data_IF_052040443740
#
_entry.id   IF_052040443740
#
_cell.length_a   1.000
_cell.length_b   1.000
_cell.length_c   1.000
_cell.angle_alpha   90.00
_cell.angle_beta   90.00
_cell.angle_gamma   90.00
#
_symmetry.space_group_name_H-M   'P 1'
#
loop_
_entity.id
_entity.type
_entity.pdbx_description
1 polymer ?
#
# COMPACT_ATOMS: atom_id res chain seq x y z
N UNK A 1 3.16 52.01 -23.84
CA UNK A 1 2.37 51.05 -24.17
C UNK A 1 1.85 49.78 -23.60
N UNK A 2 0.83 49.36 -23.10
CA UNK A 2 0.27 48.19 -22.37
C UNK A 2 0.24 47.28 -23.26
N UNK A 3 0.99 45.91 -23.19
CA UNK A 3 0.97 44.78 -23.55
C UNK A 3 -0.33 44.05 -23.60
N UNK A 4 -0.77 43.99 -24.71
CA UNK A 4 -2.32 43.13 -24.36
C UNK A 4 -1.90 41.65 -24.04
N UNK A 5 -2.95 41.01 -23.34
CA UNK A 5 -2.76 39.61 -23.03
C UNK A 5 -2.75 38.99 -24.12
N UNK A 6 -1.90 37.98 -24.35
CA UNK A 6 -1.67 36.97 -25.03
C UNK A 6 -3.06 35.99 -24.85
N UNK A 7 -3.79 35.55 -25.88
CA UNK A 7 -4.71 34.38 -25.76
C UNK A 7 -4.49 33.00 -25.55
N UNK A 8 -4.82 32.31 -24.54
CA UNK A 8 -4.05 31.24 -24.40
C UNK A 8 -4.46 30.42 -25.86
N UNK A 9 -3.44 29.75 -26.34
CA UNK A 9 -3.61 29.10 -27.49
C UNK A 9 -4.74 28.31 -27.56
N UNK A 10 -5.30 28.45 -28.57
CA UNK A 10 -6.99 27.61 -28.46
C UNK A 10 -6.64 26.08 -28.72
N UNK A 11 -7.34 25.69 -27.65
CA UNK A 11 -7.39 24.27 -27.59
C UNK A 11 -8.12 23.54 -28.91
N UNK A 12 -7.64 23.15 -29.47
CA UNK A 12 -8.01 22.57 -31.11
C UNK A 12 -8.27 20.83 -30.61
N UNK A 13 -10.00 21.21 -29.92
CA UNK A 13 -11.07 19.83 -29.59
C UNK A 13 -10.78 19.25 -31.18
N UNK A 14 -10.26 18.35 -31.13
CA UNK A 14 -10.49 17.40 -32.23
C UNK A 14 -11.72 16.24 -32.26
N UNK A 15 -11.69 15.99 -31.20
CA UNK A 15 -12.90 14.86 -30.53
C UNK A 15 -13.31 15.04 -29.26
N UNK A 16 -14.17 14.62 -28.90
CA UNK A 16 -15.11 14.84 -27.23
C UNK A 16 -14.45 14.37 -25.82
N UNK A 17 -13.01 13.17 -26.49
CA UNK A 17 -12.03 12.73 -26.04
C UNK A 17 -11.00 13.18 -25.25
N UNK A 18 -10.63 14.68 -26.70
CA UNK A 18 -9.79 15.44 -26.15
C UNK A 18 -9.97 16.73 -25.26
N UNK A 19 -11.31 16.28 -25.28
CA UNK A 19 -11.72 17.71 -23.61
C UNK A 19 -10.95 17.11 -22.40
N UNK A 20 -10.53 15.79 -22.23
CA UNK A 20 -10.15 14.94 -21.21
C UNK A 20 -8.54 15.16 -20.50
N UNK A 21 -8.04 15.95 -19.89
CA UNK A 21 -6.36 16.27 -19.95
C UNK A 21 -6.13 14.53 -19.51
N UNK A 22 -4.73 14.59 -20.37
CA UNK A 22 -4.17 13.09 -20.54
C UNK A 22 -3.57 13.17 -18.94
N UNK A 23 -3.56 11.65 -18.46
CA UNK A 23 -3.09 11.57 -17.38
C UNK A 23 -2.02 11.44 -17.35
N UNK A 24 -1.07 12.29 -16.82
CA UNK A 24 0.55 11.98 -16.50
C UNK A 24 1.00 10.68 -15.50
N UNK A 25 1.84 10.09 -16.18
CA UNK A 25 1.86 8.63 -14.48
C UNK A 25 2.87 9.23 -13.65
N UNK A 26 2.16 8.62 -12.44
CA UNK A 26 2.93 9.30 -11.11
C UNK A 26 4.01 8.09 -11.01
N UNK A 27 5.68 9.05 -10.10
CA UNK A 27 6.29 8.13 -9.15
C UNK A 27 5.90 6.64 -9.02
N UNK A 28 6.31 5.35 -9.64
CA UNK A 28 6.49 4.02 -8.93
C UNK A 28 5.05 3.46 -10.06
N UNK A 29 4.71 3.92 -10.63
CA UNK A 29 3.51 3.71 -11.97
C UNK A 29 4.80 3.02 -13.02
N UNK A 30 3.79 1.91 -13.60
CA UNK A 30 4.19 1.27 -14.95
C UNK A 30 3.82 2.17 -16.35
N UNK A 31 3.85 3.13 -16.48
CA UNK A 31 2.74 3.59 -17.65
C UNK A 31 2.36 2.51 -18.94
N UNK A 32 3.19 1.26 -19.02
CA UNK A 32 2.63 0.08 -19.86
C UNK A 32 1.83 -0.89 -19.47
N UNK A 33 1.58 -0.92 -17.96
CA UNK A 33 0.78 -1.40 -17.15
C UNK A 33 -0.68 -0.26 -17.36
N UNK A 34 -0.46 1.00 -17.04
CA UNK A 34 -1.97 1.76 -17.56
C UNK A 34 -2.35 1.19 -18.56
N UNK A 35 -1.18 1.09 -19.88
CA UNK A 35 -1.72 1.52 -20.84
C UNK A 35 -2.79 0.20 -21.71
N UNK A 36 -2.00 -1.18 -20.93
CA UNK A 36 -2.87 -2.22 -20.88
C UNK A 36 -4.30 -2.19 -20.43
N UNK A 37 -4.06 -2.00 -18.82
CA UNK A 37 -5.08 -1.88 -18.14
C UNK A 37 -6.60 -1.10 -18.80
N UNK A 38 -6.30 0.22 -19.19
CA UNK A 38 -6.97 1.02 -19.95
C UNK A 38 -7.22 -0.18 -21.24
N UNK A 39 -6.73 -0.37 -21.94
CA UNK A 39 -7.07 -1.13 -23.33
C UNK A 39 -8.14 -2.48 -23.04
N UNK A 40 -7.85 -2.92 -22.46
CA UNK A 40 -8.72 -4.29 -21.86
C UNK A 40 -10.24 -3.54 -21.47
N UNK A 41 -10.15 -2.68 -20.16
CA UNK A 41 -11.12 -2.11 -19.59
C UNK A 41 -12.13 -1.54 -20.65
N UNK A 42 -11.69 -0.52 -21.66
CA UNK A 42 -12.29 0.40 -22.48
C UNK A 42 -12.53 -0.96 -23.64
N UNK A 43 -11.89 -1.90 -24.19
CA UNK A 43 -12.52 -2.98 -24.72
C UNK A 43 -14.03 -3.44 -24.08
N UNK A 44 -13.99 -4.17 -23.26
CA UNK A 44 -14.88 -4.44 -22.05
C UNK A 44 -16.34 -3.71 -22.01
N UNK A 45 -16.01 -2.50 -22.13
CA UNK A 45 -17.11 -1.61 -21.99
C UNK A 45 -17.69 -1.08 -23.21
N UNK A 46 -16.59 -1.46 -24.57
CA UNK A 46 -17.15 -0.87 -25.80
C UNK A 46 -18.22 0.24 -26.17
N UNK A 47 -17.55 1.14 -25.30
CA UNK A 47 -18.60 2.33 -25.94
C UNK A 47 -18.56 2.51 -27.44
N UNK A 48 -19.71 2.86 -27.75
CA UNK A 48 -20.16 3.11 -28.92
C UNK A 48 -20.72 4.51 -29.31
N UNK A 49 -20.56 5.53 -28.43
CA UNK A 49 -20.76 7.21 -28.61
C UNK A 49 -19.72 7.68 -28.11
N UNK A 50 -19.06 8.87 -28.35
CA UNK A 50 -18.25 9.77 -27.76
C UNK A 50 -18.40 10.07 -26.15
N UNK A 51 -19.82 10.41 -26.37
CA UNK A 51 -20.27 10.42 -24.57
C UNK A 51 -20.02 8.78 -23.58
N UNK A 52 -20.08 8.05 -24.56
CA UNK A 52 -19.96 6.66 -23.64
C UNK A 52 -18.36 6.30 -23.43
N UNK A 53 -17.58 6.99 -24.55
CA UNK A 53 -16.15 7.16 -24.20
C UNK A 53 -15.62 7.99 -23.12
N UNK A 54 -15.89 9.06 -23.29
CA UNK A 54 -16.03 9.81 -21.61
C UNK A 54 -16.30 9.22 -20.45
N UNK A 55 -17.51 8.48 -19.93
CA UNK A 55 -17.92 8.29 -19.11
C UNK A 55 -17.06 6.51 -18.63
N UNK A 56 -16.45 5.94 -19.90
CA UNK A 56 -15.65 5.07 -19.93
C UNK A 56 -14.10 5.45 -19.29
N UNK A 57 -13.88 6.09 -19.96
CA UNK A 57 -12.69 6.80 -19.55
C UNK A 57 -12.70 7.18 -17.70
N UNK A 58 -13.65 8.07 -17.40
CA UNK A 58 -13.57 8.34 -15.81
C UNK A 58 -13.68 6.97 -15.04
N UNK A 59 -14.37 5.84 -15.39
CA UNK A 59 -14.59 4.44 -14.89
C UNK A 59 -13.04 4.09 -15.20
N UNK A 60 -12.32 3.69 -15.90
CA UNK A 60 -11.12 3.40 -16.01
C UNK A 60 -10.15 4.38 -15.12
N UNK A 61 -10.45 5.64 -14.92
CA UNK A 61 -9.36 5.88 -13.90
C UNK A 61 -9.31 5.87 -12.57
N UNK A 62 -11.23 5.90 -12.43
CA UNK A 62 -11.24 5.18 -11.07
C UNK A 62 -10.59 3.86 -10.13
N UNK A 63 -11.23 2.96 -11.54
CA UNK A 63 -11.07 1.66 -11.10
C UNK A 63 -9.10 0.80 -11.44
N UNK A 64 -8.34 2.03 -11.99
CA UNK A 64 -6.81 2.41 -11.61
C UNK A 64 -6.82 2.90 -10.56
N UNK A 65 -7.22 4.00 -10.21
CA UNK A 65 -7.09 4.05 -8.97
C UNK A 65 -7.25 3.43 -7.71
N UNK A 66 -8.01 2.67 -7.89
CA UNK A 66 -8.56 1.55 -6.70
C UNK A 66 -7.33 0.60 -6.86
N UNK A 67 -6.82 -0.12 -8.01
CA UNK A 67 -5.97 -0.64 -7.88
C UNK A 67 -4.50 -0.20 -7.11
N UNK A 68 -4.33 1.34 -7.33
CA UNK A 68 -3.18 1.50 -6.91
C UNK A 68 -3.34 1.87 -5.15
N UNK A 69 -4.64 2.66 -4.62
CA UNK A 69 -4.86 2.64 -3.38
C UNK A 69 -4.82 1.08 -2.59
N UNK A 70 -5.16 -0.20 -3.15
CA UNK A 70 -4.98 -1.38 -2.39
C UNK A 70 -3.44 -1.99 -2.80
N UNK A 71 -2.77 -1.66 -3.77
CA UNK A 71 -1.02 -1.56 -3.35
C UNK A 71 -1.00 -0.73 -2.56
N UNK A 72 -0.86 0.60 -2.26
CA UNK A 72 -0.16 1.21 -1.28
C UNK A 72 -0.62 0.84 -0.46
N UNK A 73 -1.86 0.66 0.20
CA UNK A 73 -2.39 0.35 1.81
C UNK A 73 -1.69 -1.59 2.31
N UNK A 74 -1.72 -2.61 0.56
CA UNK A 74 -0.82 -3.18 0.86
C UNK A 74 1.04 -3.13 1.34
N UNK A 75 1.58 -2.13 0.49
CA UNK A 75 2.65 -1.68 1.03
C UNK A 75 2.92 -0.85 2.50
N UNK A 76 2.34 0.24 2.52
CA UNK A 76 1.94 0.51 3.97
C UNK A 76 1.41 -0.66 5.04
N UNK A 77 0.93 -1.71 5.12
CA UNK A 77 1.15 -2.86 5.55
C UNK A 77 2.04 -3.65 5.98
N UNK A 78 3.12 -3.86 4.59
CA UNK A 78 4.18 -4.33 4.82
C UNK A 78 5.16 -3.94 5.76
N UNK A 79 5.23 -2.32 5.68
CA UNK A 79 6.01 -1.89 6.22
C UNK A 79 5.79 -1.67 7.42
N UNK A 80 4.27 -1.51 8.26
CA UNK A 80 4.33 -1.20 9.59
C UNK A 80 4.40 -3.08 9.99
N UNK A 81 4.40 -4.12 9.59
CA UNK A 81 4.96 -5.61 10.16
C UNK A 81 6.26 -5.36 10.20
N UNK A 82 7.10 -5.43 9.28
CA UNK A 82 8.36 -4.79 9.14
C UNK A 82 8.68 -3.84 10.82
N UNK A 83 8.26 -2.85 10.82
CA UNK A 83 8.27 -1.92 11.71
C UNK A 83 8.45 -2.75 13.32
N UNK A 84 7.24 -3.54 13.19
CA UNK A 84 6.57 -4.44 14.53
C UNK A 84 7.71 -5.61 14.38
N UNK A 85 8.35 -6.17 14.11
CA UNK A 85 9.06 -7.44 13.52
C UNK A 85 10.56 -6.75 14.45
N UNK A 86 11.26 -5.64 13.74
CA UNK A 86 12.06 -4.54 14.58
C UNK A 86 11.89 -4.36 15.93
N UNK A 87 10.83 -3.73 16.10
CA UNK A 87 10.59 -3.54 17.72
C UNK A 87 10.66 -4.75 18.73
N UNK A 88 9.81 -5.34 18.07
CA UNK A 88 9.90 -6.73 19.04
C UNK A 88 11.05 -7.88 19.03
N UNK A 89 12.31 -7.49 18.38
CA UNK A 89 13.55 -8.25 18.45
C UNK A 89 14.15 -7.22 19.19
N UNK A 90 14.27 -5.51 19.37
CA UNK A 90 15.16 -5.24 20.20
C UNK A 90 14.49 -4.87 21.33
N UNK A 91 12.92 -5.07 21.31
CA UNK A 91 12.63 -5.37 22.99
C UNK A 91 13.19 -6.66 23.37
N UNK A 92 13.28 -7.92 22.47
CA UNK A 92 13.62 -9.06 23.34
C UNK A 92 15.22 -9.28 23.55
N UNK A 93 15.73 -8.37 22.70
CA UNK A 93 17.06 -8.81 23.26
C UNK A 93 17.63 -7.41 24.39
N UNK A 94 16.56 -6.61 24.46
CA UNK A 94 16.90 -5.45 25.75
C UNK A 94 16.62 -6.40 27.06
N UNK A 95 15.37 -7.17 27.11
CA UNK A 95 14.96 -8.21 28.17
C UNK A 95 16.05 -8.56 28.50
N UNK A 96 16.67 -9.32 27.47
CA UNK A 96 17.65 -10.60 27.36
C UNK A 96 18.92 -9.93 28.35
N UNK A 97 19.48 -8.41 27.78
CA UNK A 97 20.46 -8.27 28.06
C UNK A 97 20.12 -7.36 29.45
N UNK A 98 18.71 -6.85 30.15
CA UNK A 98 18.83 -6.49 31.49
C UNK A 98 18.50 -7.84 32.55
N UNK A 99 18.12 -9.01 31.86
CA UNK A 99 18.51 -10.45 32.72
C UNK A 99 19.59 -10.70 33.18
N UNK A 100 20.66 -10.55 31.84
CA UNK A 100 21.97 -11.16 32.12
C UNK A 100 22.19 -9.79 33.24
N UNK A 101 21.97 -8.48 33.33
CA UNK A 101 22.78 -7.67 33.96
C UNK A 101 22.58 -7.63 35.35
N UNK A 102 21.19 -8.34 35.41
CA UNK A 102 20.27 -8.78 37.08
C UNK A 102 20.69 -9.72 37.35
N UNK A 103 21.31 -10.59 36.33
CA UNK A 103 22.14 -12.01 37.17
C UNK A 103 23.57 -11.78 37.67
N UNK A 104 24.23 -10.88 36.62
CA UNK A 104 25.70 -10.37 37.31
C UNK A 104 25.85 -10.14 38.44
N UNK A 105 24.92 -8.58 38.66
CA UNK A 105 24.79 -7.71 39.54
C UNK A 105 24.13 -8.63 41.00
N UNK A 106 23.19 -10.07 40.60
CA UNK A 106 23.08 -10.80 41.94
C UNK A 106 24.12 -11.25 42.83
N UNK A 107 25.20 -11.95 41.40
CA UNK A 107 26.39 -12.38 41.58
C UNK A 107 27.57 -11.21 42.50
N UNK A 108 27.55 -10.38 42.00
CA UNK A 108 28.33 -9.27 42.85
C UNK A 108 27.97 -9.01 43.50
N UNK A 109 26.84 -8.97 44.33
CA UNK A 109 26.31 -8.91 45.52
C UNK A 109 26.67 -10.41 46.37
N UNK A 110 26.46 -11.24 45.85
CA UNK A 110 26.50 -12.81 46.53
C UNK A 110 27.80 -13.01 46.64
N UNK A 111 29.17 -12.08 45.82
CA UNK A 111 30.39 -12.68 46.19
C UNK A 111 30.81 -11.72 47.64
N UNK A 112 29.98 -10.55 48.01
CA UNK A 112 30.28 -10.01 49.30
C UNK A 112 30.84 -8.35 49.17
N UNK A 113 30.60 -8.25 47.18
CA UNK A 113 30.86 -6.61 47.18
C UNK A 113 29.59 -5.86 46.94
N UNK A 114 29.69 -4.20 47.10
CA UNK A 114 28.77 -3.08 47.97
C UNK A 114 28.14 -3.29 46.25
N UNK A 115 26.52 -3.34 46.88
CA UNK A 115 25.86 -2.49 45.41
C UNK A 115 26.31 -1.57 44.97
N UNK A 116 26.69 -0.33 45.79
CA UNK A 116 27.34 1.40 44.96
C UNK A 116 28.65 1.22 44.49
N UNK A 117 29.53 -0.03 44.51
CA UNK A 117 30.45 -0.06 43.65
C UNK A 117 30.24 -1.01 42.75
N UNK A 118 29.07 -1.46 42.14
CA UNK A 118 28.43 -2.08 40.40
C UNK A 118 28.86 -1.08 39.61
N UNK A 119 29.25 -1.90 38.56
CA UNK A 119 29.19 -1.48 37.14
C UNK A 119 29.13 -1.92 36.28
N UNK A 120 28.04 -1.95 35.70
CA UNK A 120 27.53 -2.66 34.16
C UNK A 120 28.95 -3.16 33.29
N UNK A 121 28.59 -4.87 33.26
CA UNK A 121 30.04 -5.41 32.23
C UNK A 121 29.95 -4.88 31.07
N UNK A 122 29.09 -4.49 30.44
CA UNK A 122 29.04 -4.01 29.20
C UNK A 122 27.28 -3.90 29.08
N UNK A 123 27.70 -2.57 27.90
CA UNK A 123 26.34 -1.39 27.42
C UNK A 123 25.72 -2.52 26.77
N UNK A 124 24.37 -2.55 26.28
CA UNK A 124 23.47 -2.54 25.67
C UNK A 124 23.56 -2.37 23.81
N UNK A 125 23.71 -2.82 22.76
CA UNK A 125 23.70 -2.07 21.53
C UNK A 125 22.58 -2.56 20.59
N UNK A 126 21.68 -1.22 20.96
CA UNK A 126 20.74 -0.91 19.66
C UNK A 126 20.42 -0.74 18.16
N UNK A 127 22.11 -0.55 18.06
CA UNK A 127 22.23 -0.44 16.37
C UNK A 127 22.41 -2.22 16.00
N UNK A 128 23.11 -3.41 16.82
CA UNK A 128 23.07 -4.46 16.16
C UNK A 128 21.74 -5.54 16.87
N UNK A 129 20.74 -4.74 17.38
CA UNK A 129 19.68 -5.35 17.85
C UNK A 129 18.45 -4.78 16.51
N UNK A 130 18.92 -3.76 16.33
CA UNK A 130 18.07 -3.21 15.02
C UNK A 130 18.83 -4.17 14.00
N UNK A 131 19.69 -3.95 13.66
CA UNK A 131 20.15 -4.85 12.44
C UNK A 131 19.87 -6.42 12.68
N UNK A 132 19.55 -7.17 13.36
CA UNK A 132 19.28 -8.53 13.79
C UNK A 132 17.72 -8.31 13.63
N UNK A 133 16.75 -7.25 13.62
CA UNK A 133 15.53 -7.59 13.58
C UNK A 133 15.10 -7.05 12.12
N UNK A 134 15.97 -6.04 11.60
CA UNK A 134 15.77 -5.50 10.07
C UNK A 134 16.39 -7.38 9.31
N UNK A 135 17.30 -7.51 9.41
CA UNK A 135 17.40 -9.43 8.69
C UNK A 135 16.27 -10.40 8.94
N UNK A 136 15.65 -10.48 10.00
CA UNK A 136 14.49 -10.92 10.29
C UNK A 136 13.64 -10.73 9.40
N UNK A 137 13.01 -8.78 9.34
CA UNK A 137 12.10 -8.76 8.76
C UNK A 137 12.16 -9.01 6.92
N UNK A 138 13.59 -8.96 6.67
CA UNK A 138 13.68 -9.30 5.52
C UNK A 138 13.70 -10.51 4.76
N UNK A 139 13.74 -11.72 5.75
CA UNK A 139 14.12 -13.22 5.21
C UNK A 139 12.81 -13.34 5.34
N UNK A 140 11.93 -13.04 6.19
CA UNK A 140 10.23 -12.84 6.08
C UNK A 140 9.43 -12.64 4.67
N UNK A 141 10.37 -11.53 4.19
CA UNK A 141 9.54 -11.26 2.61
C UNK A 141 10.42 -11.93 1.45
N UNK A 142 11.28 -12.78 1.76
CA UNK A 142 12.04 -13.46 0.83
C UNK A 142 11.01 -14.32 -0.45
N UNK A 143 11.53 -14.68 -1.34
CA UNK A 143 10.78 -15.22 -2.17
C UNK A 143 11.20 -16.62 -2.27
N UNK A 144 12.11 -16.74 -1.39
CA UNK A 144 12.77 -18.17 -0.72
C UNK A 144 12.06 -18.97 0.24
N UNK A 145 10.86 -19.78 -0.32
CA UNK A 145 10.10 -20.52 0.64
C UNK A 145 11.04 -21.39 2.07
N UNK A 146 12.35 -21.58 2.42
CA UNK A 146 13.06 -21.87 2.95
C UNK A 146 13.32 -21.03 4.22
N UNK A 147 13.81 -20.03 3.41
CA UNK A 147 14.38 -18.84 4.13
C UNK A 147 13.11 -18.22 5.16
N UNK A 148 11.85 -17.96 4.69
CA UNK A 148 10.77 -18.06 5.25
C UNK A 148 10.01 -18.75 6.26
N UNK A 149 10.32 -19.45 5.68
CA UNK A 149 9.53 -20.68 7.15
C UNK A 149 10.50 -20.87 8.12
N UNK A 150 11.72 -20.51 7.64
CA UNK A 150 12.60 -20.74 8.75
C UNK A 150 12.58 -19.04 9.75
N UNK A 151 12.13 -17.83 8.99
CA UNK A 151 11.84 -16.67 9.40
C UNK A 151 10.47 -16.78 10.45
N UNK A 152 9.86 -17.22 10.31
CA UNK A 152 8.55 -17.31 10.24
C UNK A 152 8.22 -18.33 11.84
N UNK A 153 9.25 -19.18 11.78
CA UNK A 153 9.67 -20.11 12.72
C UNK A 153 10.19 -19.12 14.51
N UNK A 154 11.46 -18.47 13.62
CA UNK A 154 11.79 -17.12 14.71
C UNK A 154 10.75 -16.54 15.04
N UNK A 155 10.00 -15.58 14.46
CA UNK A 155 8.89 -15.37 14.68
C UNK A 155 8.02 -16.16 16.35
N UNK A 156 8.24 -17.42 15.83
CA UNK A 156 7.06 -17.99 17.22
C UNK A 156 7.82 -18.05 17.81
N UNK A 157 9.15 -18.10 17.75
CA UNK A 157 9.70 -18.41 18.97
C UNK A 157 9.54 -16.90 19.86
N UNK A 158 10.01 -16.04 19.58
CA UNK A 158 10.31 -14.94 19.99
C UNK A 158 8.59 -14.41 20.64
N UNK A 159 7.59 -15.39 20.45
CA UNK A 159 6.65 -15.42 21.38
C UNK A 159 5.34 -14.44 20.65
N UNK A 160 5.60 -14.03 19.31
CA UNK A 160 4.94 -13.59 18.79
C UNK A 160 3.93 -14.67 17.07
N UNK A 161 2.86 -14.38 17.23
CA UNK A 161 2.36 -15.03 15.70
C UNK A 161 2.09 -14.08 14.89
N UNK A 162 2.45 -15.10 13.96
CA UNK A 162 2.20 -13.97 12.38
C UNK A 162 0.54 -13.27 12.26
N UNK A 163 -0.02 -13.85 12.89
CA UNK A 163 -1.51 -13.46 12.82
C UNK A 163 -1.87 -12.22 13.42
N UNK A 164 -0.99 -11.86 15.19
CA UNK A 164 -0.99 -11.07 15.90
C UNK A 164 -0.29 -10.07 15.25
N UNK A 165 1.25 -10.21 14.55
CA UNK A 165 1.58 -8.92 13.91
C UNK A 165 0.93 -8.29 12.77
N UNK A 166 0.20 -9.38 12.25
CA UNK A 166 -1.02 -8.63 11.13
C UNK A 166 -2.02 -7.90 11.79
N UNK A 167 -2.74 -8.37 12.74
CA UNK A 167 -3.43 -7.57 13.40
C UNK A 167 -2.99 -6.20 14.51
N UNK A 168 -1.73 -6.19 14.76
CA UNK A 168 -1.07 -5.38 15.25
C UNK A 168 -0.71 -3.89 13.94
N UNK A 169 -0.41 -4.14 13.02
CA UNK A 169 0.21 -4.08 11.96
C UNK A 169 -1.19 -3.07 11.14
N UNK A 170 -2.58 -3.38 11.48
CA UNK A 170 -3.56 -2.92 10.76
C UNK A 170 -4.14 -2.02 12.37
N UNK A 171 -3.79 -1.89 13.48
CA UNK A 171 -3.60 -1.39 14.77
C UNK A 171 -2.95 -0.25 14.83
N UNK A 172 -1.69 -0.27 14.99
CA UNK A 172 -0.65 0.83 15.57
C UNK A 172 0.01 1.93 14.35
N UNK A 173 -0.75 1.58 13.01
CA UNK A 173 -0.08 2.37 12.52
C UNK A 173 -1.48 3.17 11.47
N UNK A 174 -2.45 3.47 11.90
CA UNK A 174 -3.63 3.58 11.80
C UNK A 174 -3.98 4.85 10.65
N UNK A 175 -2.90 5.94 10.40
CA UNK A 175 -3.15 7.07 9.55
C UNK A 175 -2.76 6.35 8.24
N UNK A 176 -1.66 6.17 7.79
CA UNK A 176 -1.38 5.18 6.49
C UNK A 176 -2.12 4.71 5.76
N UNK A 177 -3.02 3.64 6.72
CA UNK A 177 -3.52 2.39 6.17
C UNK A 177 -4.87 2.75 6.02
N UNK A 178 -5.57 3.24 6.91
CA UNK A 178 -6.80 4.00 7.16
C UNK A 178 -6.96 4.81 6.08
N UNK A 179 -6.23 5.88 5.39
CA UNK A 179 -6.08 6.63 4.70
C UNK A 179 -6.03 5.99 3.19
N UNK A 180 -5.68 4.96 3.23
CA UNK A 180 -5.75 4.17 1.63
C UNK A 180 -7.29 3.44 2.09
N UNK A 181 -7.83 2.75 3.00
CA UNK A 181 -9.02 1.94 3.25
C UNK A 181 -9.87 3.14 3.07
N UNK A 182 -10.24 4.25 3.36
CA UNK A 182 -11.23 5.20 3.50
C UNK A 182 -11.18 5.47 1.64
N UNK A 183 -9.85 6.16 1.29
CA UNK A 183 -10.30 6.53 -0.20
C UNK A 183 -10.70 5.18 -0.70
N UNK A 184 -10.20 3.93 -0.78
CA UNK A 184 -11.08 2.54 -1.44
C UNK A 184 -12.62 3.09 -1.50
N UNK A 185 -13.50 3.17 -0.11
CA UNK A 185 -14.29 2.46 0.20
C UNK A 185 -15.11 3.57 -0.77
N UNK A 186 -14.50 5.41 -0.85
CA UNK A 186 -14.93 6.24 -1.69
C UNK A 186 -15.33 5.88 -3.10
N UNK A 187 -14.12 5.58 -3.83
CA UNK A 187 -13.72 5.35 -5.05
C UNK A 187 -14.38 4.06 -5.14
N UNK A 188 -14.71 3.11 -4.77
CA UNK A 188 -15.52 2.14 -5.16
C UNK A 188 -17.23 2.76 -4.63
N UNK A 189 -17.75 3.41 -3.83
CA UNK A 189 -18.89 3.83 -4.41
C UNK A 189 -18.95 4.99 -5.59
N UNK A 190 -17.75 5.67 -6.08
CA UNK A 190 -17.73 6.48 -6.97
C UNK A 190 -18.00 5.46 -8.41
N UNK A 191 -16.77 4.54 -8.04
CA UNK A 191 -17.34 3.35 -9.69
C UNK A 191 -18.62 2.87 -9.84
N UNK A 192 -19.59 2.51 -8.30
CA UNK A 192 -20.95 1.87 -8.40
C UNK A 192 -21.81 3.13 -9.09
N UNK A 193 -21.77 4.26 -8.92
CA UNK A 193 -22.05 5.36 -9.32
C UNK A 193 -22.22 5.44 -10.90
N UNK A 194 -21.13 5.42 -11.18
CA UNK A 194 -20.25 5.65 -12.62
C UNK A 194 -21.00 4.68 -13.61
N UNK A 195 -20.71 3.56 -13.45
CA UNK A 195 -20.97 2.39 -13.25
C UNK A 195 -22.45 2.02 -14.20
N UNK A 196 -23.72 2.30 -13.12
CA UNK A 196 -24.70 2.27 -13.17
C UNK A 196 -25.33 3.55 -14.56
N UNK A 197 -24.52 4.67 -14.29
CA UNK A 197 -24.64 5.43 -15.36
C UNK A 197 -24.50 5.01 -16.51
N UNK A 198 -23.09 4.38 -16.95
CA UNK A 198 -22.83 4.00 -18.24
C UNK A 198 -23.40 3.22 -18.74
N UNK A 199 -24.33 1.89 -17.43
CA UNK A 199 -25.48 0.88 -17.95
C UNK A 199 -26.55 1.28 -18.13
N UNK A 200 -27.11 2.61 -18.09
CA UNK A 200 -27.87 3.40 -18.66
C UNK A 200 -27.43 3.83 -19.95
N UNK A 201 -27.06 4.42 -19.96
CA UNK A 201 -26.43 4.70 -21.34
C UNK A 201 -26.27 3.69 -22.40
N UNK A 202 -26.29 2.53 -21.93
CA UNK A 202 -25.77 1.47 -22.78
C UNK A 202 -27.02 0.55 -22.79
N UNK A 203 -28.29 0.50 -22.15
CA UNK A 203 -29.47 -0.17 -22.17
C UNK A 203 -30.40 1.04 -23.26
N UNK A 204 -29.89 1.88 -23.42
CA UNK A 204 -30.82 3.34 -23.91
C UNK A 204 -30.55 3.27 -25.52
N UNK A 205 -29.52 2.45 -25.73
CA UNK A 205 -29.16 2.19 -27.48
C UNK A 205 -30.41 2.29 -28.12
N UNK A 206 -30.49 3.02 -29.28
CA UNK A 206 -31.15 2.35 -30.29
C UNK A 206 -31.15 1.23 -30.78
N UNK A 207 -31.90 0.69 -30.56
CA UNK A 207 -32.09 -1.18 -31.08
C UNK A 207 -32.32 -0.95 -32.78
N UNK A 208 -31.04 -1.18 -33.42
CA UNK A 208 -31.18 -1.11 -35.14
C UNK A 208 -32.52 -2.32 -35.37
N UNK A 209 -33.45 -2.01 -35.55
CA UNK A 209 -34.98 -2.93 -36.19
C UNK A 209 -34.66 -2.96 -37.31
N UNK A 210 -34.36 -4.29 -38.03
CA UNK A 210 -34.63 -4.63 -39.88
C UNK A 210 -36.11 -4.11 -39.91
N UNK A 211 -36.63 -2.68 -40.62
CA UNK A 211 -37.53 -2.81 -41.89
C UNK A 211 -37.64 -3.78 -42.25
N UNK A 212 -38.15 -4.80 -42.08
CA UNK A 212 -38.79 -6.50 -43.39
C UNK A 212 -39.56 -5.63 -44.14
N UNK A 213 -38.91 -5.24 -45.43
CA UNK A 213 -40.20 -4.20 -46.34
C UNK A 213 -40.95 -5.94 -46.48
N UNK A 214 -42.19 -5.90 -46.71
CA UNK A 214 -42.82 -6.74 -47.14
C UNK A 214 -43.44 -6.59 -48.78
#
# INVERSE_FOLDING_TARGET
>A
MPRSPSLPARIVVRSFPDLVPPRDPLLGEDPEFFAIFRSGLAQALAPATSYEDLVAENLIAIEFELVQHRRLRDVALGQNIRDAIIEAVVNRERDDHDSELDAHHDAWIAEGHSAHAWKEPHEFDPAAARAAGTDLADRVTSLDRSVRDKALTQITELGMTPMELLGEAHRRFGNRVAYHEEKIVELEARRRAVKRDYDALQAARPVEAEVIDA
#
